data_IF_811347849391
#
_entry.id   IF_811347849391
#
_cell.length_a   1.000
_cell.length_b   1.000
_cell.length_c   1.000
_cell.angle_alpha   90.00
_cell.angle_beta   90.00
_cell.angle_gamma   90.00
#
_symmetry.space_group_name_H-M   'P 1'
#
loop_
_entity.id
_entity.type
_entity.pdbx_description
1 polymer ?
#
# COMPACT_ATOMS: atom_id res chain seq x y z
N UNK A 1 -24.24 0.55 -15.69
CA UNK A 1 -23.09 1.64 -15.47
C UNK A 1 -22.92 2.63 -16.29
N UNK A 2 -23.92 3.61 -16.56
CA UNK A 2 -23.61 4.58 -17.97
C UNK A 2 -23.02 5.40 -17.51
N UNK A 3 -21.62 6.12 -17.54
CA UNK A 3 -20.83 7.17 -17.80
C UNK A 3 -20.28 7.25 -18.96
N UNK A 4 -19.86 8.44 -19.31
CA UNK A 4 -18.82 8.67 -20.67
C UNK A 4 -17.61 9.21 -19.71
N UNK A 5 -16.76 7.77 -20.13
CA UNK A 5 -15.26 7.78 -19.74
C UNK A 5 -14.27 8.68 -21.14
N UNK A 6 -13.95 9.09 -21.07
CA UNK A 6 -12.85 9.81 -21.90
C UNK A 6 -11.53 8.45 -22.03
N UNK A 7 -11.09 8.10 -23.21
CA UNK A 7 -10.09 7.08 -23.49
C UNK A 7 -8.88 7.67 -21.90
N UNK A 8 -8.67 8.64 -22.36
CA UNK A 8 -7.65 10.07 -21.08
C UNK A 8 -7.60 9.31 -19.81
N UNK A 9 -9.05 9.62 -19.64
CA UNK A 9 -9.23 9.33 -18.03
C UNK A 9 -9.58 8.03 -17.95
N UNK A 10 -9.78 6.94 -18.56
CA UNK A 10 -9.86 5.39 -18.42
C UNK A 10 -8.01 5.23 -18.20
N UNK A 11 -7.33 5.45 -19.24
CA UNK A 11 -5.81 5.60 -18.56
C UNK A 11 -5.47 5.78 -17.76
N UNK A 12 -5.62 7.06 -17.21
CA UNK A 12 -5.15 7.49 -15.81
C UNK A 12 -5.49 6.83 -14.50
N UNK A 13 -7.58 6.42 -14.46
CA UNK A 13 -8.07 5.28 -13.52
C UNK A 13 -6.72 4.33 -13.76
N UNK A 14 -6.98 3.52 -14.94
CA UNK A 14 -5.76 2.07 -14.79
C UNK A 14 -4.47 2.08 -14.58
N UNK A 15 -4.07 3.33 -14.80
CA UNK A 15 -2.10 3.18 -13.98
C UNK A 15 -2.10 3.38 -12.73
N UNK A 16 -3.20 4.01 -12.12
CA UNK A 16 -3.11 4.14 -10.60
C UNK A 16 -4.06 2.56 -9.96
N UNK A 17 -4.30 2.24 -10.35
CA UNK A 17 -5.24 0.47 -10.68
C UNK A 17 -4.14 -0.02 -9.87
N UNK A 18 -3.26 -0.33 -10.53
CA UNK A 18 -1.58 -1.22 -10.52
C UNK A 18 -2.00 -2.50 -10.78
N UNK A 19 -2.63 -2.48 -11.52
CA UNK A 19 -3.22 -3.71 -12.71
C UNK A 19 -4.28 -4.61 -12.42
N UNK A 20 -4.95 -4.14 -10.82
CA UNK A 20 -5.74 -5.32 -10.16
C UNK A 20 -7.14 -4.46 -10.22
N UNK A 21 -8.15 -5.69 -11.11
CA UNK A 21 -9.66 -5.07 -11.70
C UNK A 21 -10.40 -4.87 -10.72
N UNK A 22 -9.88 -5.28 -9.45
CA UNK A 22 -10.80 -4.71 -7.94
C UNK A 22 -10.62 -3.31 -7.55
N UNK A 23 -9.16 -3.30 -8.02
CA UNK A 23 -8.72 -1.87 -7.16
C UNK A 23 -9.38 -0.78 -8.61
N UNK A 24 -9.36 -1.17 -9.70
CA UNK A 24 -9.89 -0.02 -11.10
C UNK A 24 -11.35 -0.12 -10.77
N UNK A 25 -12.07 -1.47 -10.69
CA UNK A 25 -13.22 -0.92 -10.60
C UNK A 25 -13.81 -0.16 -9.22
N UNK A 26 -13.20 -0.09 -8.09
CA UNK A 26 -13.42 0.70 -6.60
C UNK A 26 -13.30 2.11 -7.02
N UNK A 27 -12.21 2.07 -7.49
CA UNK A 27 -11.80 3.89 -8.10
C UNK A 27 -12.93 4.22 -8.97
N UNK A 28 -12.75 3.78 -9.95
CA UNK A 28 -14.06 4.28 -10.93
C UNK A 28 -15.46 4.16 -10.52
N UNK A 29 -16.30 3.77 -9.58
CA UNK A 29 -17.02 3.95 -8.80
C UNK A 29 -17.13 5.45 -8.06
N UNK A 30 -15.64 5.08 -7.49
CA UNK A 30 -15.57 6.59 -6.39
C UNK A 30 -15.14 8.06 -7.73
N UNK A 31 -14.66 7.75 -8.65
CA UNK A 31 -14.58 8.78 -9.46
C UNK A 31 -15.64 9.03 -10.56
N UNK A 32 -16.45 8.34 -10.28
CA UNK A 32 -17.80 8.54 -11.46
C UNK A 32 -18.99 9.08 -10.20
N UNK A 33 -19.09 8.75 -8.99
CA UNK A 33 -19.64 9.36 -8.27
C UNK A 33 -19.26 11.25 -7.94
N UNK A 34 -18.15 11.57 -7.85
CA UNK A 34 -17.06 12.61 -7.85
C UNK A 34 -17.59 13.39 -9.51
N UNK A 35 -17.50 12.70 -10.43
CA UNK A 35 -18.11 13.42 -12.24
C UNK A 35 -19.46 13.19 -12.23
N UNK A 36 -20.54 12.90 -11.06
CA UNK A 36 -22.00 13.28 -11.26
C UNK A 36 -22.04 14.99 -10.44
N UNK A 37 -21.46 14.76 -9.69
CA UNK A 37 -21.69 16.13 -8.31
C UNK A 37 -20.65 17.15 -9.03
N UNK A 38 -19.46 17.44 -9.70
CA UNK A 38 -18.80 17.94 -9.90
C UNK A 38 -18.22 18.34 -11.24
N UNK A 39 -18.68 17.59 -12.33
CA UNK A 39 -18.15 17.34 -14.09
C UNK A 39 -19.33 16.86 -14.87
N UNK A 40 -20.75 17.18 -14.22
CA UNK A 40 -21.87 16.63 -15.27
C UNK A 40 -21.74 15.24 -15.89
N UNK A 41 -20.94 14.12 -14.92
CA UNK A 41 -21.08 12.94 -15.46
C UNK A 41 -20.34 12.70 -16.54
N UNK A 42 -18.82 13.47 -17.01
CA UNK A 42 -18.34 12.95 -17.73
C UNK A 42 -16.73 12.73 -17.04
N UNK A 43 -15.81 11.64 -17.37
CA UNK A 43 -14.87 11.38 -16.72
C UNK A 43 -13.89 12.11 -17.75
N UNK A 44 -13.08 13.04 -17.68
CA UNK A 44 -11.28 13.52 -18.44
C UNK A 44 -10.44 13.22 -17.95
N UNK A 45 -9.29 13.41 -18.17
CA UNK A 45 -8.37 13.24 -17.52
C UNK A 45 -8.41 14.01 -16.43
N UNK A 46 -8.17 15.82 -16.45
CA UNK A 46 -8.11 16.60 -15.27
C UNK A 46 -9.18 15.97 -14.24
N UNK A 47 -11.02 15.17 -14.80
CA UNK A 47 -11.87 14.81 -13.75
C UNK A 47 -11.00 13.52 -13.40
N UNK A 48 -10.22 12.94 -13.47
CA UNK A 48 -10.06 11.63 -12.97
C UNK A 48 -8.97 11.81 -12.32
N UNK A 49 -8.07 12.81 -12.61
CA UNK A 49 -6.69 13.17 -11.14
C UNK A 49 -7.04 13.81 -10.40
N UNK A 50 -7.94 14.80 -10.30
CA UNK A 50 -8.61 15.92 -9.60
C UNK A 50 -9.50 14.25 -8.49
N UNK A 51 -10.32 13.36 -8.87
CA UNK A 51 -11.02 12.73 -8.37
C UNK A 51 -9.87 11.78 -7.87
N UNK A 52 -9.16 11.12 -8.27
CA UNK A 52 -7.90 10.36 -7.62
C UNK A 52 -6.83 11.11 -6.56
N UNK A 53 -6.58 12.20 -6.74
CA UNK A 53 -6.20 13.38 -6.09
C UNK A 53 -6.79 13.36 -4.76
N UNK A 54 -8.14 13.44 -5.05
CA UNK A 54 -9.25 13.98 -3.77
C UNK A 54 -9.10 12.51 -2.39
N UNK A 55 -9.04 11.51 -3.46
CA UNK A 55 -8.61 9.85 -3.07
C UNK A 55 -7.59 9.46 -2.07
N UNK A 56 -6.48 10.51 -2.00
CA UNK A 56 -5.36 9.91 -1.77
C UNK A 56 -4.71 9.38 -2.16
N UNK A 57 -4.77 8.93 -3.46
CA UNK A 57 -3.91 7.87 -4.41
C UNK A 57 -2.63 8.59 -4.77
N UNK A 58 -1.86 8.05 -4.56
CA UNK A 58 -0.34 8.76 -4.93
C UNK A 58 -0.38 8.25 -6.31
N UNK A 59 0.23 9.07 -7.50
CA UNK A 59 1.27 8.53 -8.52
C UNK A 59 1.70 7.74 -8.64
N UNK A 60 2.46 6.65 -7.47
CA UNK A 60 2.48 5.65 -7.72
C UNK A 60 1.44 4.26 -7.25
N UNK A 61 -0.14 5.07 -7.11
CA UNK A 61 -0.68 4.25 -6.61
C UNK A 61 -1.68 3.43 -5.44
N UNK A 62 -0.44 4.03 -4.28
CA UNK A 62 -1.00 4.31 -3.29
C UNK A 62 -1.68 4.73 -2.82
N UNK A 63 -2.79 3.91 -2.32
CA UNK A 63 -4.28 4.77 -1.37
C UNK A 63 -4.43 4.66 -0.12
N UNK A 64 -5.27 5.33 0.86
CA UNK A 64 -5.09 5.61 2.29
C UNK A 64 -5.33 4.25 2.98
N UNK A 65 -5.28 3.07 2.18
CA UNK A 65 -5.47 1.52 2.87
C UNK A 65 -4.30 0.69 2.67
N UNK A 66 -3.22 1.35 1.28
CA UNK A 66 -2.13 0.74 1.60
C UNK A 66 -0.84 1.09 2.47
N UNK A 67 -1.25 2.97 2.62
CA UNK A 67 -0.34 3.78 4.02
C UNK A 67 -0.72 3.31 4.96
N UNK A 68 -1.89 2.66 5.35
CA UNK A 68 -2.73 2.34 6.53
C UNK A 68 -2.26 0.94 7.30
N UNK A 69 -1.45 0.41 6.30
CA UNK A 69 -1.81 -0.98 6.10
C UNK A 69 0.19 -1.02 6.62
N UNK A 70 0.83 -0.55 5.68
CA UNK A 70 2.31 -0.42 5.78
C UNK A 70 2.98 0.36 7.64
N UNK A 71 2.14 1.41 7.58
CA UNK A 71 2.17 2.49 9.00
C UNK A 71 1.71 1.94 10.32
N UNK A 72 0.36 0.89 10.26
CA UNK A 72 0.28 -0.89 11.50
C UNK A 72 1.54 -1.05 11.52
N UNK A 73 1.70 -2.01 10.47
CA UNK A 73 3.01 -2.81 10.37
C UNK A 73 4.31 -2.16 11.60
N UNK A 74 4.68 -0.62 10.68
CA UNK A 74 5.68 -0.12 11.28
C UNK A 74 5.92 0.50 12.37
N UNK A 75 4.25 0.98 13.04
CA UNK A 75 4.41 1.50 14.31
C UNK A 75 3.88 1.30 15.18
N UNK A 76 2.46 0.06 14.71
CA UNK A 76 1.97 -0.87 15.54
C UNK A 76 2.65 -2.13 16.21
N UNK A 77 3.19 -2.49 15.46
CA UNK A 77 3.97 -3.64 15.26
C UNK A 77 5.82 -3.77 14.95
N UNK A 78 6.10 -2.71 15.43
CA UNK A 78 7.71 -2.12 14.91
C UNK A 78 8.50 -3.18 13.81
N UNK A 79 7.65 -3.28 13.05
CA UNK A 79 8.31 -3.26 11.82
C UNK A 79 7.67 -5.32 11.33
N UNK A 80 6.96 -5.66 12.21
CA UNK A 80 6.61 -7.26 12.24
C UNK A 80 7.48 -8.08 12.92
N UNK A 81 7.28 -10.05 12.86
CA UNK A 81 6.41 -10.15 12.06
C UNK A 81 4.92 -10.35 12.82
N UNK A 82 3.59 -9.87 12.21
CA UNK A 82 2.70 -9.41 12.28
C UNK A 82 1.86 -10.48 11.82
N UNK A 83 0.42 -11.13 12.29
CA UNK A 83 -0.66 -11.72 12.08
C UNK A 83 -1.18 -11.59 11.13
N UNK A 84 -2.09 -11.99 10.20
CA UNK A 84 -3.49 -11.38 9.04
C UNK A 84 -4.23 -10.93 9.65
N UNK A 85 -5.09 -11.89 10.77
CA UNK A 85 -6.28 -10.99 11.77
C UNK A 85 -5.17 -9.93 12.37
N UNK A 86 -4.34 -10.12 13.21
CA UNK A 86 -4.00 -9.11 13.64
C UNK A 86 -3.52 -7.54 12.85
N UNK A 87 -3.29 -7.50 11.52
CA UNK A 87 -3.62 -6.67 11.28
C UNK A 87 -5.08 -5.95 10.82
N UNK A 88 -6.14 -7.25 10.24
CA UNK A 88 -7.04 -6.79 10.11
C UNK A 88 -7.59 -6.18 10.66
N UNK A 89 -7.56 -6.52 12.26
CA UNK A 89 -8.19 -5.60 13.35
C UNK A 89 -7.43 -4.56 13.76
N UNK A 90 -6.29 -4.24 13.47
CA UNK A 90 -5.79 -2.85 13.63
C UNK A 90 -6.09 -1.59 12.51
N UNK A 91 -6.05 -2.27 11.29
CA UNK A 91 -7.04 -1.27 9.82
C UNK A 91 -8.56 -0.79 10.11
N UNK A 92 -9.30 -1.98 10.87
CA UNK A 92 -10.38 -2.23 10.77
C UNK A 92 -10.95 -2.60 9.58
N UNK A 93 -10.49 -3.76 8.88
CA UNK A 93 -10.77 -4.27 7.31
C UNK A 93 -10.93 -5.60 7.26
N UNK A 94 -11.51 -6.34 6.72
CA UNK A 94 -11.47 -7.46 6.28
C UNK A 94 -10.30 -8.41 5.68
N UNK A 95 -10.34 -9.69 6.06
CA UNK A 95 -8.76 -10.49 5.94
C UNK A 95 -8.81 -10.56 4.33
N UNK A 96 -9.34 -10.61 3.80
CA UNK A 96 -9.74 -11.28 2.64
C UNK A 96 -9.35 -10.01 1.78
N UNK A 97 -9.65 -8.36 1.87
CA UNK A 97 -10.00 -7.52 1.12
C UNK A 97 -8.10 -7.08 1.14
N UNK A 98 -7.30 -7.63 2.60
CA UNK A 98 -6.05 -7.11 2.42
C UNK A 98 -5.12 -8.20 1.53
N UNK A 99 -5.42 -9.95 1.78
CA UNK A 99 -4.98 -10.54 1.04
C UNK A 99 -4.68 -10.72 -0.46
N UNK A 100 -6.22 -10.35 -0.76
CA UNK A 100 -6.16 -10.04 -2.63
C UNK A 100 -6.43 -8.87 -3.41
N UNK A 101 -6.00 -7.99 -2.40
CA UNK A 101 -6.03 -6.32 -2.72
C UNK A 101 -5.19 -5.84 -2.51
N UNK A 102 -4.51 -5.71 -1.10
CA UNK A 102 -3.67 -4.93 -0.46
C UNK A 102 -1.97 -5.35 -1.05
N UNK A 103 -1.82 -6.86 -0.42
CA UNK A 103 -0.75 -7.52 -0.18
C UNK A 103 -0.08 -7.81 -1.79
N UNK A 104 -1.00 -8.38 -2.78
CA UNK A 104 -0.03 -8.59 -3.99
C UNK A 104 0.48 -7.64 -4.47
N UNK A 105 0.62 -6.27 -4.66
CA UNK A 105 1.01 -5.22 -4.81
C UNK A 105 1.96 -4.68 -4.36
N UNK A 106 1.84 -4.61 -2.53
CA UNK A 106 2.68 -3.99 -1.93
C UNK A 106 3.75 -5.23 -1.58
N UNK A 107 3.50 -6.76 -2.02
CA UNK A 107 4.93 -7.26 -2.20
C UNK A 107 5.56 -7.17 -3.09
N UNK A 108 4.36 -7.21 -4.39
CA UNK A 108 5.12 -6.81 -6.26
C UNK A 108 6.28 -5.69 -6.11
N UNK A 109 6.06 -4.81 -5.43
CA UNK A 109 6.88 -3.73 -5.33
C UNK A 109 7.44 -3.32 -4.09
N UNK A 110 7.95 -4.54 -3.42
CA UNK A 110 8.93 -4.66 -2.39
C UNK A 110 8.73 -4.24 -1.35
N UNK A 111 7.41 -3.46 -0.78
CA UNK A 111 6.96 -3.08 0.71
C UNK A 111 6.99 -4.02 1.81
N UNK A 112 6.29 -5.00 1.35
CA UNK A 112 5.46 -6.03 2.11
C UNK A 112 6.26 -7.36 2.19
N UNK A 113 6.30 -8.12 3.19
CA UNK A 113 6.88 -9.57 2.97
C UNK A 113 6.39 -10.37 4.05
N UNK A 114 6.13 -11.63 2.90
CA UNK A 114 5.05 -12.77 3.79
C UNK A 114 6.79 -13.48 4.09
N UNK A 115 6.08 -13.96 5.79
CA UNK A 115 6.95 -14.81 6.58
C UNK A 115 6.23 -16.13 6.88
N UNK A 116 6.47 -16.98 7.38
CA UNK A 116 6.09 -18.40 7.88
C UNK A 116 5.11 -17.56 9.43
N UNK A 117 5.88 -16.65 10.10
CA UNK A 117 5.39 -15.91 11.08
C UNK A 117 4.55 -14.80 11.37
N UNK A 118 4.09 -14.37 9.70
CA UNK A 118 3.25 -13.24 9.45
C UNK A 118 4.37 -12.47 8.32
N UNK A 119 3.60 -10.75 8.66
CA UNK A 119 3.76 -9.89 7.80
C UNK A 119 5.15 -9.05 8.35
N UNK A 120 5.72 -8.86 7.38
CA UNK A 120 7.06 -7.76 7.85
C UNK A 120 7.23 -6.39 6.83
N UNK A 121 7.03 -5.46 7.09
CA UNK A 121 7.65 -4.19 6.66
C UNK A 121 9.27 -4.25 5.96
N UNK A 122 9.29 -4.23 5.03
CA UNK A 122 10.70 -4.30 4.28
C UNK A 122 11.50 -2.35 4.37
N UNK A 123 12.51 -2.55 4.44
CA UNK A 123 13.26 -1.66 4.32
C UNK A 123 12.47 -0.51 2.95
N UNK A 124 12.14 -0.53 1.87
CA UNK A 124 11.84 0.06 0.89
C UNK A 124 10.01 0.75 1.64
N UNK A 125 9.63 0.20 2.54
CA UNK A 125 8.42 0.73 3.02
C UNK A 125 8.54 1.66 4.65
N UNK A 126 9.91 1.71 5.01
CA UNK A 126 10.37 2.92 6.01
C UNK A 126 10.84 3.82 5.32
N UNK A 127 12.11 3.76 4.19
CA UNK A 127 12.57 4.84 2.96
C UNK A 127 10.80 5.46 2.26
N UNK A 128 10.22 4.85 2.07
CA UNK A 128 8.79 5.56 2.12
C UNK A 128 8.29 6.33 2.57
N UNK A 129 8.14 6.50 3.96
CA UNK A 129 7.63 6.81 4.76
C UNK A 129 8.89 8.01 5.32
N UNK A 130 10.24 7.65 4.94
CA UNK A 130 11.10 8.61 5.53
C UNK A 130 11.35 8.70 7.11
N UNK A 131 10.81 7.32 7.21
CA UNK A 131 11.55 6.87 9.08
C UNK A 131 12.97 6.19 9.27
N UNK A 132 13.14 6.32 9.89
CA UNK A 132 14.44 5.59 10.39
C UNK A 132 13.97 4.10 10.65
N UNK A 133 15.01 3.31 9.98
CA UNK A 133 14.57 1.78 10.25
C UNK A 133 14.62 1.57 11.76
N UNK A 134 14.40 0.58 12.52
CA UNK A 134 15.34 -0.26 13.62
C UNK A 134 16.53 -0.38 13.54
N UNK A 135 17.25 -0.37 13.94
CA UNK A 135 18.82 -0.85 13.72
C UNK A 135 18.44 -2.47 13.99
N UNK A 136 18.37 -3.33 13.17
CA UNK A 136 18.43 -4.38 13.14
C UNK A 136 18.25 -5.50 14.09
N UNK A 137 17.97 -6.51 14.95
CA UNK A 137 18.01 -7.43 15.30
C UNK A 137 18.75 -8.16 14.32
N UNK A 138 19.92 -7.79 13.32
CA UNK A 138 21.17 -8.39 13.01
C UNK A 138 21.13 -9.73 13.80
N UNK A 139 21.20 -10.52 13.17
CA UNK A 139 21.91 -12.09 14.09
C UNK A 139 23.28 -11.50 14.42
N UNK A 140 23.28 -11.09 15.73
CA UNK A 140 24.34 -11.63 15.75
C UNK A 140 25.23 -12.26 15.11
N UNK A 141 26.27 -11.53 14.52
CA UNK A 141 27.29 -12.69 14.23
C UNK A 141 28.55 -13.03 15.22
N UNK A 142 27.73 -14.80 14.96
CA UNK A 142 28.30 -15.38 15.82
C UNK A 142 29.70 -15.88 16.19
N UNK A 143 30.42 -14.79 15.05
CA UNK A 143 31.45 -15.11 15.01
C UNK A 143 32.22 -13.88 15.48
N UNK A 144 31.75 -12.84 15.96
CA UNK A 144 32.29 -11.63 16.39
C UNK A 144 32.90 -12.52 17.95
N UNK A 145 33.82 -13.27 18.05
CA UNK A 145 34.82 -13.55 19.27
C UNK A 145 35.32 -12.12 19.70
N UNK A 146 35.72 -11.67 20.57
CA UNK A 146 36.74 -10.69 20.99
C UNK A 146 37.90 -12.00 20.98
N UNK A 147 38.91 -11.53 19.76
CA UNK A 147 40.36 -11.90 20.02
C UNK A 147 40.85 -11.49 21.16
N UNK A 148 40.65 -12.23 22.01
CA UNK A 148 41.43 -11.97 23.47
C UNK A 148 43.65 -12.40 23.08
N UNK A 149 43.62 -11.35 22.04
CA UNK A 149 45.14 -10.86 22.13
C UNK A 149 45.54 -9.90 23.35
N UNK A 150 46.41 -10.69 24.41
CA UNK A 150 47.56 -10.14 24.72
C UNK A 150 46.87 -9.72 26.32
N UNK A 151 47.68 -10.37 27.24
CA UNK A 151 48.90 -10.90 27.74
C UNK A 151 49.13 -12.00 28.66
#
# INVERSE_FOLDING_TARGET
LEIEVNADGAREIAGRSRGTPRVSNRQLRRVRDLAHVKASGKVTLEVADAALQMLDVDPLGFDVMDRKLLLAVIEKFSGGPVGLDNLAAAIGEERDTIEDVLEPYLIQQGYLQRTPRGRMATVSAYRHFGLAQPQGAGTPNLWDEPRNDER
#
